data_IF_746468052548
#
_entry.id   IF_746468052548
#
_cell.length_a   1.000
_cell.length_b   1.000
_cell.length_c   1.000
_cell.angle_alpha   90.00
_cell.angle_beta   90.00
_cell.angle_gamma   90.00
#
_symmetry.space_group_name_H-M   'P 1'
#
loop_
_entity.id
_entity.type
_entity.pdbx_description
1 polymer ?
#
# COMPACT_ATOMS: atom_id res chain seq x y z
N UNK A 1 -3.32 -14.09 -11.67
CA UNK A 1 -3.17 -13.01 -11.12
C UNK A 1 -2.88 -12.72 -10.09
N UNK A 2 -1.65 -11.83 -9.84
CA UNK A 2 -0.73 -11.30 -8.77
C UNK A 2 -1.33 -10.72 -7.52
N UNK A 3 -0.89 -10.81 -6.37
CA UNK A 3 -1.33 -10.45 -5.30
C UNK A 3 -1.88 -8.94 -5.46
N UNK A 4 -0.64 -7.84 -6.01
CA UNK A 4 -1.06 -7.03 -6.28
C UNK A 4 -2.40 -6.41 -7.54
N UNK A 5 -2.41 -7.50 -8.35
CA UNK A 5 -3.51 -7.35 -9.09
C UNK A 5 -5.07 -7.55 -8.00
N UNK A 6 -4.75 -8.72 -7.05
CA UNK A 6 -6.00 -8.84 -6.26
C UNK A 6 -6.48 -7.57 -5.13
N UNK A 7 -5.47 -6.92 -4.86
CA UNK A 7 -5.49 -5.53 -4.00
C UNK A 7 -5.73 -4.56 -4.61
N UNK A 8 -5.28 -4.37 -5.85
CA UNK A 8 -6.26 -3.51 -6.67
C UNK A 8 -7.63 -3.25 -7.15
N UNK A 9 -8.20 -4.53 -7.61
CA UNK A 9 -9.16 -5.01 -7.26
C UNK A 9 -10.10 -4.80 -6.12
N UNK A 10 -9.73 -5.58 -5.75
CA UNK A 10 -10.75 -5.27 -3.83
C UNK A 10 -10.59 -3.36 -3.71
N UNK A 11 -9.63 -2.49 -4.04
CA UNK A 11 -9.64 -1.49 -3.66
C UNK A 11 -10.64 -0.53 -4.59
N UNK A 12 -10.71 -1.23 -5.95
CA UNK A 12 -11.42 -0.20 -6.70
C UNK A 12 -12.95 -1.01 -6.39
N UNK A 13 -13.41 -1.94 -6.12
CA UNK A 13 -14.53 -2.36 -5.39
C UNK A 13 -15.20 -1.59 -4.10
N UNK A 14 -14.17 -1.02 -3.38
CA UNK A 14 -14.24 -0.48 -2.50
C UNK A 14 -14.48 1.48 -2.89
N UNK A 15 -13.69 1.76 -3.84
CA UNK A 15 -13.85 3.02 -4.49
C UNK A 15 -15.07 3.36 -5.68
N UNK A 16 -15.52 2.40 -5.93
CA UNK A 16 -16.67 2.48 -7.01
C UNK A 16 -18.19 2.73 -5.82
N UNK A 17 -17.91 1.97 -4.86
CA UNK A 17 -19.62 2.53 -3.72
C UNK A 17 -19.28 3.69 -3.37
N UNK A 18 -18.30 4.84 -3.24
CA UNK A 18 -18.42 5.95 -3.13
C UNK A 18 -18.12 7.18 -4.03
N UNK A 19 -18.26 6.45 -5.33
CA UNK A 19 -18.09 7.21 -7.06
C UNK A 19 -16.65 7.67 -6.58
N UNK A 20 -15.67 7.12 -5.67
CA UNK A 20 -14.45 7.29 -6.34
C UNK A 20 -13.59 6.73 -7.69
N UNK A 21 -12.69 7.45 -8.95
CA UNK A 21 -12.08 7.18 -9.68
C UNK A 21 -11.31 6.14 -9.06
N UNK A 22 -11.16 4.76 -10.17
CA UNK A 22 -10.63 3.65 -9.82
C UNK A 22 -8.73 3.97 -9.98
N UNK A 23 -8.26 3.19 -8.97
CA UNK A 23 -6.32 3.21 -9.29
C UNK A 23 -5.96 2.66 -10.29
N UNK A 24 -5.01 2.84 -10.66
CA UNK A 24 -3.78 2.08 -11.50
C UNK A 24 -2.73 1.37 -10.91
N UNK A 25 -2.43 0.33 -11.04
CA UNK A 25 -0.91 -0.02 -10.44
C UNK A 25 0.17 0.44 -10.87
N UNK A 26 0.91 1.13 -10.34
CA UNK A 26 2.38 1.85 -10.97
C UNK A 26 3.37 0.97 -10.56
N UNK A 27 4.32 1.03 -11.17
CA UNK A 27 5.81 -0.10 -10.69
C UNK A 27 6.65 0.32 -9.55
N UNK A 28 6.78 1.71 -10.37
CA UNK A 28 7.77 2.54 -9.24
C UNK A 28 7.16 2.27 -7.90
N UNK A 29 5.84 2.84 -7.67
CA UNK A 29 5.19 2.49 -6.46
C UNK A 29 5.32 1.12 -5.29
N UNK A 30 4.80 0.04 -6.57
CA UNK A 30 5.29 -1.03 -6.51
C UNK A 30 6.32 -1.32 -5.38
N UNK A 31 7.56 -1.20 -6.44
CA UNK A 31 8.83 -1.34 -6.30
C UNK A 31 8.97 -0.35 -4.59
N UNK A 32 8.56 0.84 -3.92
CA UNK A 32 8.35 1.37 -2.97
C UNK A 32 7.69 0.67 -1.82
N UNK A 33 6.37 -0.12 -1.85
CA UNK A 33 6.16 -0.40 -1.41
C UNK A 33 6.35 -1.90 -1.43
N UNK A 34 6.82 -2.36 -1.72
CA UNK A 34 7.69 -3.96 -1.78
C UNK A 34 8.88 -4.09 -0.99
N UNK A 35 9.23 -2.76 -1.09
CA UNK A 35 10.96 -3.05 -0.19
C UNK A 35 10.36 -2.77 1.11
N UNK A 36 9.42 -1.68 1.27
CA UNK A 36 8.95 -1.46 2.67
C UNK A 36 8.28 -2.89 3.76
N UNK A 37 7.45 -3.73 2.31
CA UNK A 37 6.90 -4.99 3.12
C UNK A 37 7.87 -6.04 3.48
N UNK A 38 8.98 -5.76 2.84
CA UNK A 38 10.40 -6.96 2.96
C UNK A 38 11.03 -6.12 3.94
N UNK A 39 11.48 -4.62 4.47
CA UNK A 39 12.06 -4.59 5.54
C UNK A 39 11.10 -4.49 6.63
N UNK A 40 9.79 -4.29 6.72
CA UNK A 40 9.22 -5.04 7.88
C UNK A 40 9.00 -6.71 8.04
N UNK A 41 9.31 -7.60 7.43
CA UNK A 41 9.25 -9.13 7.24
C UNK A 41 10.58 -9.17 8.18
N UNK A 42 11.72 -8.79 7.48
CA UNK A 42 12.97 -8.94 7.64
C UNK A 42 13.11 -8.20 9.16
N UNK A 43 12.78 -7.53 9.93
CA UNK A 43 12.76 -6.40 11.27
C UNK A 43 11.92 -7.02 12.00
N UNK A 44 10.72 -7.54 11.50
CA UNK A 44 9.71 -8.42 11.89
C UNK A 44 8.70 -7.05 13.02
N UNK A 45 8.94 -6.28 12.48
CA UNK A 45 8.20 -5.31 12.78
C UNK A 45 7.44 -4.31 11.78
N UNK A 46 5.93 -3.95 12.13
CA UNK A 46 5.29 -3.19 11.67
C UNK A 46 5.49 -1.57 11.98
N UNK A 47 5.58 -1.01 10.32
CA UNK A 47 5.74 0.37 11.22
C UNK A 47 5.48 1.05 9.51
N UNK A 48 4.87 2.58 9.77
CA UNK A 48 5.56 3.20 8.57
C UNK A 48 6.68 3.69 8.21
N UNK A 49 7.55 4.02 9.57
CA UNK A 49 8.80 4.59 8.98
C UNK A 49 9.93 2.84 8.95
N UNK A 50 10.69 2.48 7.89
CA UNK A 50 12.02 1.57 7.56
C UNK A 50 12.53 1.35 8.51
N UNK A 51 13.28 0.52 8.72
CA UNK A 51 14.33 -0.14 9.95
C UNK A 51 15.46 0.55 9.32
N UNK A 52 15.79 1.31 8.49
CA UNK A 52 17.13 2.50 8.19
C UNK A 52 16.37 3.95 8.58
N UNK A 53 15.45 4.12 9.02
CA UNK A 53 14.51 5.40 9.23
C UNK A 53 14.13 5.82 8.01
N UNK A 54 13.72 5.01 6.52
CA UNK A 54 13.45 5.78 5.78
C UNK A 54 11.59 5.49 5.94
N UNK A 55 11.29 7.25 5.21
CA UNK A 55 9.47 7.58 5.38
C UNK A 55 9.22 7.05 4.03
N UNK A 56 7.93 6.79 4.07
CA UNK A 56 7.24 7.07 2.25
C UNK A 56 7.54 7.70 2.01
N UNK A 57 7.73 9.00 1.74
CA UNK A 57 7.99 10.12 0.88
C UNK A 57 9.35 9.79 0.35
N UNK A 58 10.65 9.26 1.42
CA UNK A 58 11.98 9.22 0.91
C UNK A 58 12.10 7.80 0.23
N UNK A 59 11.14 6.72 0.42
CA UNK A 59 11.02 5.47 -0.31
C UNK A 59 10.33 5.87 -1.77
N UNK A 60 9.48 7.09 -1.96
CA UNK A 60 9.32 6.75 -3.09
C UNK A 60 9.95 7.77 -4.05
N UNK A 61 10.43 8.83 -3.63
CA UNK A 61 11.51 9.89 -3.83
C UNK A 61 12.98 8.82 -4.79
N UNK A 62 13.43 7.59 -4.14
CA UNK A 62 14.18 6.47 -4.26
C UNK A 62 14.08 5.78 -5.53
N UNK A 63 12.87 5.92 -6.00
CA UNK A 63 12.52 5.37 -7.22
C UNK A 63 12.21 6.26 -8.61
N UNK A 64 12.51 7.53 -8.08
CA UNK A 64 12.08 8.50 -8.95
C UNK A 64 11.10 8.70 -9.61
N UNK A 65 9.90 8.74 -8.36
CA UNK A 65 8.68 9.06 -9.05
C UNK A 65 7.96 10.31 -8.24
N UNK A 66 7.50 10.88 -9.41
CA UNK A 66 7.52 12.75 -9.02
C UNK A 66 5.55 12.48 -8.81
N UNK A 67 5.42 13.34 -7.71
CA UNK A 67 4.27 12.98 -7.01
C UNK A 67 3.62 14.54 -6.35
N UNK A 68 2.66 14.86 -6.40
CA UNK A 68 1.95 15.90 -5.94
C UNK A 68 0.97 15.50 -5.12
N UNK A 69 1.28 13.98 -4.77
CA UNK A 69 0.30 13.63 -3.06
C UNK A 69 0.17 12.24 -2.70
N UNK A 70 0.44 11.61 -1.79
CA UNK A 70 1.19 10.01 -1.23
C UNK A 70 0.10 10.23 -0.14
N UNK A 71 0.27 8.72 0.25
CA UNK A 71 -0.37 7.96 1.14
C UNK A 71 0.25 6.71 1.07
N UNK A 72 -0.17 5.69 2.49
CA UNK A 72 0.58 4.64 2.96
C UNK A 72 -0.48 3.72 3.74
N UNK A 73 -0.89 2.56 3.80
CA UNK A 73 -1.54 1.78 4.45
C UNK A 73 -0.35 0.70 4.56
N UNK A 74 -0.05 0.31 6.08
CA UNK A 74 0.57 -0.93 6.10
C UNK A 74 -0.34 -1.73 7.14
N UNK A 75 0.39 -3.32 7.22
CA UNK A 75 -0.42 -4.18 8.01
C UNK A 75 0.13 -5.14 7.99
N UNK A 76 -0.18 -6.41 9.08
CA UNK A 76 0.76 -7.45 9.65
C UNK A 76 0.04 -8.33 10.25
N UNK A 77 0.01 -9.39 9.52
CA UNK A 77 -0.43 -11.05 10.24
C UNK A 77 -1.72 -11.44 9.42
N UNK A 78 -2.50 -10.29 8.42
CA UNK A 78 -3.58 -10.96 7.29
C UNK A 78 -3.26 -11.51 6.46
N UNK A 79 -3.68 -13.10 6.71
CA UNK A 79 -3.07 -14.45 5.56
C UNK A 79 -3.33 -14.27 4.15
N UNK A 80 -4.66 -13.44 3.68
CA UNK A 80 -4.79 -12.54 2.36
C UNK A 80 -5.33 -11.75 2.08
N UNK A 81 -4.84 -11.07 0.56
CA UNK A 81 -5.53 -10.38 0.09
C UNK A 81 -7.19 -9.77 0.75
N UNK A 82 -7.84 -10.26 0.35
CA UNK A 82 -9.52 -9.92 1.64
C UNK A 82 -9.23 -9.93 2.42
N UNK A 83 -8.49 -11.04 3.66
CA UNK A 83 -8.45 -10.34 5.06
C UNK A 83 -7.81 -9.15 5.21
N UNK A 84 -6.78 -8.51 4.44
CA UNK A 84 -6.03 -7.15 4.42
C UNK A 84 -6.49 -5.92 4.47
N UNK A 85 -7.49 -6.30 3.05
CA UNK A 85 -8.35 -4.84 2.95
C UNK A 85 -9.66 -5.08 4.26
N UNK A 86 -10.33 -6.09 4.16
CA UNK A 86 -11.25 -6.16 5.46
C UNK A 86 -10.65 -5.25 6.83
N UNK A 87 -9.49 -5.53 7.30
CA UNK A 87 -8.70 -5.07 8.51
C UNK A 87 -8.61 -3.27 8.01
N UNK A 88 -8.12 -3.27 6.32
CA UNK A 88 -8.16 -1.50 6.09
C UNK A 88 -9.32 -0.99 6.46
N UNK A 89 -10.35 -1.46 5.33
CA UNK A 89 -11.54 -0.98 5.55
C UNK A 89 -12.28 -0.56 6.52
N UNK A 90 -12.10 -1.20 7.69
CA UNK A 90 -12.26 -1.30 9.22
C UNK A 90 -12.06 -0.25 9.75
N UNK A 91 -10.19 0.35 9.27
CA UNK A 91 -10.26 1.54 10.35
C UNK A 91 -9.96 2.92 9.36
N UNK A 92 -10.61 3.88 10.07
CA UNK A 92 -10.55 5.16 9.88
C UNK A 92 -9.87 5.78 8.68
N UNK A 93 -8.35 5.57 9.47
CA UNK A 93 -7.48 6.35 8.83
C UNK A 93 -7.37 5.40 6.97
N UNK A 94 -7.08 3.81 7.31
CA UNK A 94 -6.45 3.21 5.86
C UNK A 94 -7.88 3.43 5.33
N UNK A 95 -9.11 3.35 6.06
CA UNK A 95 -10.29 3.60 4.91
C UNK A 95 -9.88 5.34 4.32
N UNK A 96 -9.70 6.33 5.03
CA UNK A 96 -9.33 7.12 3.88
C UNK A 96 -8.72 7.49 2.80
N UNK A 97 -7.38 6.75 3.27
CA UNK A 97 -6.65 6.73 2.20
C UNK A 97 -7.40 5.52 0.77
N UNK A 98 -7.99 4.44 1.12
CA UNK A 98 -8.23 3.74 -0.08
C UNK A 98 -9.10 4.93 -1.01
N UNK A 99 -10.12 5.61 -0.49
CA UNK A 99 -11.05 5.85 -0.82
C UNK A 99 -10.94 7.63 -1.11
N UNK A 100 -10.11 8.36 -1.02
CA UNK A 100 -9.28 9.46 -1.39
C UNK A 100 -9.73 9.54 -2.65
N UNK A 101 -10.07 10.08 -3.51
CA UNK A 101 -10.41 10.82 -5.05
C UNK A 101 -9.08 11.47 -5.87
N UNK A 102 -8.23 12.10 -4.43
CA UNK A 102 -6.84 12.82 -5.15
C UNK A 102 -5.78 11.82 -5.54
N UNK A 103 -5.98 10.47 -5.26
CA UNK A 103 -4.94 9.62 -5.66
C UNK A 103 -5.71 8.62 -7.13
N UNK A 104 -4.51 8.86 -8.14
CA UNK A 104 -4.65 7.81 -9.11
C UNK A 104 -3.94 6.83 -9.33
N UNK A 105 -3.02 6.50 -8.88
CA UNK A 105 -2.38 5.30 -8.62
C UNK A 105 -1.97 4.47 -7.31
N UNK A 106 -1.76 3.44 -7.17
CA UNK A 106 -1.47 2.13 -6.27
C UNK A 106 -0.27 1.74 -6.45
N UNK A 107 0.62 1.29 -5.68
CA UNK A 107 1.60 0.56 -5.58
C UNK A 107 1.44 -0.64 -3.83
N UNK A 108 1.77 -1.92 -4.51
CA UNK A 108 1.72 -3.14 -3.62
C UNK A 108 2.77 -3.78 -3.35
N UNK A 109 3.17 -4.30 -1.73
CA UNK A 109 3.86 -4.93 -1.53
C UNK A 109 3.51 -5.84 -0.58
N UNK A 110 4.23 -7.05 -0.51
CA UNK A 110 3.82 -8.19 0.27
C UNK A 110 4.97 -9.18 0.62
N UNK A 111 4.88 -9.39 1.59
CA UNK A 111 6.32 -10.06 2.21
C UNK A 111 5.53 -11.03 3.37
N UNK A 112 6.83 -11.74 3.80
CA UNK A 112 6.40 -12.81 5.20
C UNK A 112 7.67 -13.01 5.69
N UNK A 113 7.55 -12.58 7.45
CA UNK A 113 8.98 -12.89 7.83
C UNK A 113 8.38 -14.03 9.12
N UNK A 114 9.42 -14.63 9.17
CA UNK A 114 8.54 -15.88 10.35
C UNK A 114 7.29 -16.07 10.39
N UNK A 115 6.77 -16.78 9.12
CA UNK A 115 5.46 -17.57 8.40
C UNK A 115 4.22 -16.21 8.98
N UNK A 116 4.52 -14.96 8.92
CA UNK A 116 3.55 -13.85 9.30
C UNK A 116 4.15 -13.05 8.23
N UNK A 117 2.41 -12.77 7.63
CA UNK A 117 2.80 -11.50 6.33
C UNK A 117 2.86 -9.88 6.75
N UNK A 118 2.98 -9.28 5.87
CA UNK A 118 3.29 -7.74 5.76
C UNK A 118 3.14 -7.28 4.33
N UNK A 119 2.34 -6.39 4.84
CA UNK A 119 1.42 -5.82 4.28
C UNK A 119 1.79 -4.12 3.44
N UNK A 120 2.20 -3.85 2.59
CA UNK A 120 1.90 -2.57 2.08
C UNK A 120 0.76 -1.50 0.82
N UNK A 121 0.56 -0.75 1.04
CA UNK A 121 -0.31 -0.07 0.20
C UNK A 121 0.35 1.39 0.02
N UNK A 122 0.85 1.57 -1.14
CA UNK A 122 1.74 2.85 -1.24
C UNK A 122 0.49 3.83 -2.26
N UNK A 123 -0.17 4.66 -1.93
CA UNK A 123 -1.19 5.63 -2.96
C UNK A 123 0.03 7.16 -3.53
N UNK A 124 -0.94 6.80 -4.78
CA UNK A 124 0.03 8.28 -5.57
C UNK A 124 -0.96 9.35 -6.09
N UNK A 125 -0.92 10.60 -6.40
CA UNK A 125 -1.24 11.44 -7.82
C UNK A 125 0.46 11.57 -8.24
N UNK A 126 0.50 11.44 -9.51
CA UNK A 126 1.58 11.66 -10.18
C UNK A 126 1.75 13.76 -10.53
N UNK A 127 2.93 14.48 -10.37
CA UNK A 127 2.63 15.77 -10.41
C UNK A 127 3.27 16.09 -12.04
#
# INVERSE_FOLDING_TARGET
MTIAQEILRLVNVERQRVNAPPLVLNDKLTTAAQRHAQDMATSRRMSHTGSDGSTMRSRIDATQYNWSTIGENVAMGQPTAAAVMAAWMSSPGHRQNILNPAFTELGVGYATGANRPYWAQVFARPR
#
